data_IF_092447615096
#
_entry.id   IF_092447615096
#
_cell.length_a   1.000
_cell.length_b   1.000
_cell.length_c   1.000
_cell.angle_alpha   90.00
_cell.angle_beta   90.00
_cell.angle_gamma   90.00
#
_symmetry.space_group_name_H-M   'P 1'
#
loop_
_entity.id
_entity.type
_entity.pdbx_description
1 polymer ?
#
# COMPACT_ATOMS: atom_id res chain seq x y z
N UNK A 1 18.81 -9.41 3.03
CA UNK A 1 17.70 -9.36 3.15
C UNK A 1 17.09 -8.69 1.95
N UNK A 2 16.00 -8.32 1.44
CA UNK A 2 15.00 -7.45 0.97
C UNK A 2 14.55 -6.70 1.38
N UNK A 3 14.50 -5.28 1.16
CA UNK A 3 13.85 -4.14 1.61
C UNK A 3 11.72 -4.69 1.56
N UNK A 4 11.26 -4.60 2.59
CA UNK A 4 10.14 -4.57 2.59
C UNK A 4 9.33 -3.30 2.85
N UNK A 5 8.38 -3.50 1.17
CA UNK A 5 7.14 -1.93 1.66
C UNK A 5 5.87 -2.36 1.75
N UNK A 6 5.04 -2.06 2.72
CA UNK A 6 3.64 -2.44 2.96
C UNK A 6 2.53 -1.11 2.11
N UNK A 7 2.13 -1.63 1.41
CA UNK A 7 0.91 -0.56 1.04
C UNK A 7 -0.48 -0.39 1.82
N UNK A 8 -1.03 0.52 2.65
CA UNK A 8 -2.27 0.75 2.98
C UNK A 8 -2.51 2.12 2.09
N UNK A 9 -3.69 2.35 1.55
CA UNK A 9 -4.02 3.28 0.81
C UNK A 9 -5.87 3.51 0.54
N UNK A 10 -6.31 4.43 0.29
CA UNK A 10 -8.29 4.56 0.28
C UNK A 10 -8.22 4.67 -1.04
N UNK A 11 -7.38 4.53 -2.04
CA UNK A 11 -7.42 4.42 -3.41
C UNK A 11 -8.55 3.65 -4.21
N UNK A 12 -8.29 2.63 -3.35
CA UNK A 12 -9.27 1.11 -4.13
C UNK A 12 -9.20 0.58 -5.01
N UNK A 13 -9.56 -0.72 -5.50
CA UNK A 13 -8.55 -2.01 -6.66
C UNK A 13 -9.98 -1.84 -7.56
N UNK A 14 -10.66 -0.56 -7.96
CA UNK A 14 -11.24 -0.49 -9.36
C UNK A 14 -10.50 0.29 -10.33
N UNK A 15 -9.37 0.50 -10.57
CA UNK A 15 -8.64 1.26 -11.11
C UNK A 15 -7.18 0.75 -11.22
N UNK A 16 -6.18 1.23 -12.26
CA UNK A 16 -4.63 0.81 -12.52
C UNK A 16 -4.13 1.86 -11.37
N UNK A 17 -4.25 2.82 -10.21
CA UNK A 17 -3.33 3.99 -9.85
C UNK A 17 -2.51 3.03 -8.65
N UNK A 18 -3.03 1.50 -8.19
CA UNK A 18 -2.03 1.09 -6.81
C UNK A 18 -1.21 -0.19 -8.18
N UNK A 19 -1.30 -0.31 -9.26
CA UNK A 19 -0.21 -0.60 -9.81
C UNK A 19 0.41 0.48 -10.47
N UNK A 20 0.33 1.43 -11.15
CA UNK A 20 1.12 2.21 -11.27
C UNK A 20 2.21 2.89 -10.16
N UNK A 21 1.41 2.64 -8.57
CA UNK A 21 2.31 3.11 -7.77
C UNK A 21 3.41 2.20 -7.60
N UNK A 22 2.51 0.90 -7.54
CA UNK A 22 3.97 -0.32 -7.54
C UNK A 22 4.97 -0.13 -8.48
N UNK A 23 4.55 -0.30 -10.00
CA UNK A 23 5.90 0.02 -10.93
C UNK A 23 6.57 0.96 -10.31
N UNK A 24 6.05 2.13 -10.27
CA UNK A 24 7.49 3.58 -9.89
C UNK A 24 8.41 2.99 -8.58
N UNK A 25 7.44 1.81 -7.37
CA UNK A 25 8.28 1.48 -6.36
C UNK A 25 9.00 0.66 -6.59
N UNK A 26 8.52 -0.24 -7.49
CA UNK A 26 9.60 -1.55 -7.95
C UNK A 26 10.98 -0.74 -9.25
N UNK A 27 10.48 0.33 -10.17
CA UNK A 27 11.76 0.55 -10.78
C UNK A 27 12.53 0.94 -10.18
N UNK A 28 12.59 1.64 -8.83
CA UNK A 28 13.62 2.76 -7.92
C UNK A 28 14.23 1.58 -6.67
N UNK A 29 13.61 0.80 -6.57
CA UNK A 29 14.02 -0.32 -5.26
C UNK A 29 14.45 -1.36 -5.72
N UNK A 30 15.54 -2.17 -6.46
CA UNK A 30 15.66 -3.22 -6.66
C UNK A 30 15.49 -4.49 -5.61
N UNK A 31 14.99 -5.37 -5.90
CA UNK A 31 15.13 -6.19 -4.55
C UNK A 31 13.86 -5.72 -3.60
N UNK A 32 12.82 -4.83 -3.80
CA UNK A 32 11.68 -4.77 -3.05
C UNK A 32 10.56 -5.52 -2.78
N UNK A 33 10.18 -6.00 -1.72
CA UNK A 33 9.20 -7.33 -1.53
C UNK A 33 8.01 -6.26 -1.50
N UNK A 34 6.87 -5.82 -2.21
CA UNK A 34 5.84 -5.07 -1.72
C UNK A 34 4.55 -6.06 -0.92
N UNK A 35 4.03 -5.83 -0.26
CA UNK A 35 2.94 -6.36 0.45
C UNK A 35 1.85 -5.03 1.10
N UNK A 36 0.19 -6.15 0.08
CA UNK A 36 -0.62 -4.64 0.58
C UNK A 36 -0.98 -4.83 1.77
N UNK A 37 -1.10 -4.08 2.46
CA UNK A 37 -2.24 -4.42 3.66
C UNK A 37 -4.08 -3.88 3.45
N UNK A 38 -4.14 -3.21 2.76
CA UNK A 38 -5.26 -3.24 1.77
C UNK A 38 -5.02 -1.50 1.07
N UNK A 39 -6.18 -1.83 -0.03
CA UNK A 39 -6.67 -0.35 -0.50
C UNK A 39 -8.33 0.05 -0.74
N UNK A 40 -8.82 -0.57 0.52
CA UNK A 40 -10.32 -0.26 0.64
C UNK A 40 -10.61 0.49 1.95
N UNK A 41 -9.64 1.12 2.23
CA UNK A 41 -10.21 2.52 3.43
C UNK A 41 -11.26 3.34 2.86
N UNK A 42 -12.29 3.89 3.81
CA UNK A 42 -12.77 4.64 2.85
C UNK A 42 -12.38 6.07 2.53
N UNK A 43 -12.33 6.72 1.71
CA UNK A 43 -11.71 7.70 1.18
C UNK A 43 -11.66 9.19 2.06
N UNK A 44 -10.50 9.00 2.87
CA UNK A 44 -10.12 10.45 3.99
C UNK A 44 -10.22 9.59 5.20
N UNK A 45 -10.98 8.56 5.49
CA UNK A 45 -10.94 7.83 6.72
C UNK A 45 -9.41 7.57 7.86
N UNK A 46 -8.97 8.71 8.02
CA UNK A 46 -7.55 8.74 8.58
C UNK A 46 -7.93 7.85 9.96
N UNK A 47 -8.84 7.58 10.70
CA UNK A 47 -9.37 6.29 11.96
C UNK A 47 -9.28 5.12 11.24
N UNK A 48 -9.93 4.76 10.97
CA UNK A 48 -10.15 3.66 9.86
C UNK A 48 -8.70 3.05 9.31
N UNK A 49 -7.66 3.77 9.04
CA UNK A 49 -6.81 3.44 8.52
C UNK A 49 -5.61 3.14 9.29
N UNK A 50 -5.13 4.43 10.39
CA UNK A 50 -4.62 4.13 11.82
C UNK A 50 -4.56 2.84 12.43
N UNK A 51 -6.21 2.48 12.30
CA UNK A 51 -6.68 1.17 13.51
C UNK A 51 -6.02 -0.01 12.46
N UNK A 52 -6.31 0.20 11.19
CA UNK A 52 -5.98 -1.02 10.24
C UNK A 52 -4.35 -0.89 10.30
N UNK A 53 -3.45 0.20 10.17
CA UNK A 53 -1.69 0.07 10.47
C UNK A 53 -1.43 -0.54 11.69
N UNK A 54 -2.39 0.18 12.79
CA UNK A 54 -1.77 -0.60 14.36
C UNK A 54 -2.02 -2.08 14.17
N UNK A 55 -2.33 -2.76 13.20
CA UNK A 55 -3.00 -4.58 13.32
C UNK A 55 -1.76 -5.46 12.56
N UNK A 56 -0.60 -4.37 11.85
CA UNK A 56 0.77 -5.00 11.08
C UNK A 56 1.69 -4.70 11.41
N UNK A 57 1.70 -3.83 12.12
CA UNK A 57 2.93 -3.67 12.25
C UNK A 57 3.54 -4.08 13.62
#
# INVERSE_FOLDING_TARGET
>A
MATLITLLTDCGSADSYVAEVKGVLLSQVHGVVLVDITHEVSPGDVRAAQYVLSRVW
#
